data_IF_358335398608
#
_entry.id   IF_358335398608
#
_cell.length_a   1.000
_cell.length_b   1.000
_cell.length_c   1.000
_cell.angle_alpha   90.00
_cell.angle_beta   90.00
_cell.angle_gamma   90.00
#
_symmetry.space_group_name_H-M   'P 1'
#
loop_
_entity.id
_entity.type
_entity.pdbx_description
1 polymer ?
#
# COMPACT_ATOMS: atom_id res chain seq x y z
N UNK A 1 7.92 42.56 -6.48
CA UNK A 1 7.81 41.45 -5.74
C UNK A 1 6.52 40.21 -6.37
N UNK A 2 6.59 39.21 -7.02
CA UNK A 2 5.94 38.46 -7.64
C UNK A 2 5.24 37.71 -6.39
N UNK A 3 4.28 37.57 -5.94
CA UNK A 3 3.89 36.41 -4.85
C UNK A 3 3.66 35.16 -5.50
N UNK A 4 4.49 34.31 -5.79
CA UNK A 4 4.55 33.25 -6.99
C UNK A 4 3.33 32.63 -6.09
N UNK A 5 1.85 32.48 -6.51
CA UNK A 5 0.95 31.37 -5.86
C UNK A 5 1.63 29.82 -6.11
N UNK A 6 2.26 28.91 -5.28
CA UNK A 6 2.78 28.30 -4.76
C UNK A 6 1.50 27.30 -4.90
N UNK A 7 0.91 26.30 -5.82
CA UNK A 7 -0.69 25.75 -5.88
C UNK A 7 0.21 24.73 -5.18
N UNK A 8 -0.93 24.19 -3.97
CA UNK A 8 -0.60 23.05 -2.83
C UNK A 8 -0.02 21.91 -4.04
N UNK A 9 1.16 20.79 -3.93
CA UNK A 9 0.92 19.86 -4.37
C UNK A 9 -0.05 18.66 -4.33
N UNK A 10 -0.26 18.29 -5.65
CA UNK A 10 -1.56 17.14 -6.21
C UNK A 10 -1.19 16.18 -4.76
N UNK A 11 -1.76 15.67 -3.65
CA UNK A 11 -1.83 14.52 -3.17
C UNK A 11 -2.17 13.30 -3.64
N UNK A 12 -0.80 12.07 -3.47
CA UNK A 12 -1.34 10.98 -4.56
C UNK A 12 -1.15 9.98 -3.03
N UNK A 13 -1.98 9.12 -2.88
CA UNK A 13 -2.13 7.88 -2.07
C UNK A 13 -1.43 6.85 -2.48
N UNK A 14 -1.05 6.13 -2.60
CA UNK A 14 -0.30 5.00 -3.21
C UNK A 14 -0.50 3.55 -2.14
N UNK A 15 -0.71 2.14 -2.65
CA UNK A 15 -0.95 1.24 -1.95
C UNK A 15 -0.33 0.07 -2.84
N UNK A 16 0.71 -0.39 -3.09
CA UNK A 16 1.74 -1.30 -3.57
C UNK A 16 1.65 -2.49 -2.64
N UNK A 17 1.07 -3.73 -3.41
CA UNK A 17 1.16 -5.30 -3.31
C UNK A 17 0.81 -6.69 -4.47
N UNK A 18 1.48 -7.54 -3.02
CA UNK A 18 0.85 -8.45 -4.59
C UNK A 18 -0.32 -9.02 -4.84
N UNK A 19 -1.66 -8.80 -3.78
CA UNK A 19 -3.04 -9.23 -3.28
C UNK A 19 -3.27 -10.15 -3.91
N UNK A 20 -2.64 -11.53 -3.34
CA UNK A 20 -2.67 -12.75 -3.67
C UNK A 20 -3.61 -13.75 -2.86
N UNK A 21 -5.27 -13.26 -1.84
CA UNK A 21 -5.92 -12.30 -3.06
C UNK A 21 -5.79 -10.61 -2.13
N UNK A 22 -6.28 -9.97 -2.79
CA UNK A 22 -6.67 -8.28 -1.99
C UNK A 22 -8.05 -9.25 -1.39
N UNK A 23 -7.76 -8.32 -0.08
CA UNK A 23 -8.98 -8.70 1.39
C UNK A 23 -8.84 -7.38 1.86
N UNK A 24 -9.79 -7.50 3.20
CA UNK A 24 -10.93 -6.44 3.88
C UNK A 24 -8.99 -6.09 4.84
N UNK A 25 -8.53 -7.24 5.08
CA UNK A 25 -7.16 -6.68 5.92
C UNK A 25 -6.45 -5.34 5.01
N UNK A 26 -6.56 -5.45 3.50
CA UNK A 26 -5.75 -4.34 3.22
C UNK A 26 -6.71 -3.09 2.62
N UNK A 27 -7.79 -3.23 2.14
CA UNK A 27 -9.45 -2.54 2.07
C UNK A 27 -9.64 -1.68 3.03
N UNK A 28 -9.88 -1.85 4.70
CA UNK A 28 -10.56 -0.86 5.35
C UNK A 28 -8.97 -0.01 5.95
N UNK A 29 -8.52 -0.07 6.19
CA UNK A 29 -6.95 0.33 6.76
C UNK A 29 -6.65 1.35 5.46
N UNK A 30 -6.90 0.95 4.13
CA UNK A 30 -6.05 1.77 3.08
C UNK A 30 -7.62 2.89 3.07
N UNK A 31 -8.66 2.60 3.49
CA UNK A 31 -9.37 3.35 3.09
C UNK A 31 -9.49 4.51 4.53
N UNK A 32 -9.65 3.93 5.39
CA UNK A 32 -9.13 4.80 6.86
C UNK A 32 -8.03 5.85 6.25
N UNK A 33 -6.79 5.44 5.83
CA UNK A 33 -5.45 6.15 5.71
C UNK A 33 -5.90 7.22 4.60
N UNK A 34 -6.79 6.72 3.46
CA UNK A 34 -6.99 7.52 2.68
C UNK A 34 -7.82 8.66 3.06
N UNK A 35 -8.86 8.40 3.66
CA UNK A 35 -9.65 9.23 4.57
C UNK A 35 -9.13 10.57 5.21
N UNK A 36 -7.92 9.69 6.45
CA UNK A 36 -7.21 10.87 7.50
C UNK A 36 -5.82 11.31 6.41
N UNK A 37 -5.63 10.81 5.38
CA UNK A 37 -4.52 11.97 4.09
C UNK A 37 -5.29 13.01 3.92
N UNK A 38 -6.80 13.70 3.94
CA UNK A 38 -7.21 13.69 2.89
C UNK A 38 -7.59 13.17 1.66
N UNK A 39 -7.04 12.46 1.23
CA UNK A 39 -7.05 11.79 -0.27
C UNK A 39 -8.03 11.29 -0.94
N UNK A 40 -8.56 12.14 -2.19
CA UNK A 40 -9.30 11.77 -2.94
C UNK A 40 -9.25 10.79 -3.62
N UNK A 41 -8.36 10.23 -3.92
CA UNK A 41 -7.76 8.79 -4.82
C UNK A 41 -6.50 8.26 -4.10
N UNK A 42 -6.96 6.69 -3.84
CA UNK A 42 -5.72 5.90 -3.19
C UNK A 42 -5.67 4.91 -4.74
N UNK A 43 -4.42 4.95 -4.85
CA UNK A 43 -3.93 4.08 -6.38
C UNK A 43 -3.74 3.05 -5.91
N UNK A 44 -4.52 1.58 -6.01
CA UNK A 44 -4.00 0.12 -5.81
C UNK A 44 -3.25 -0.62 -6.70
N UNK A 45 -2.00 -0.78 -6.75
CA UNK A 45 -0.88 -1.12 -7.60
C UNK A 45 -0.51 -2.54 -7.35
N UNK A 46 -1.16 -3.25 -8.11
CA UNK A 46 -0.71 -5.02 -8.48
C UNK A 46 0.67 -4.89 -9.16
N UNK A 47 1.75 -5.41 -8.17
CA UNK A 47 2.40 -6.49 -7.94
C UNK A 47 2.74 -6.88 -9.55
N UNK A 48 3.32 -7.25 -10.35
CA UNK A 48 3.05 -7.79 -11.84
C UNK A 48 4.53 -9.18 -11.55
N UNK A 49 5.32 -9.02 -10.96
CA UNK A 49 6.57 -9.71 -10.81
C UNK A 49 6.86 -9.36 -9.45
N UNK A 50 6.97 -9.92 -8.45
CA UNK A 50 6.80 -9.33 -6.89
C UNK A 50 7.99 -9.95 -6.50
N UNK A 51 9.16 -9.47 -5.88
CA UNK A 51 10.65 -9.41 -5.55
C UNK A 51 10.59 -10.45 -4.40
N UNK A 52 9.69 -10.24 -3.30
CA UNK A 52 10.57 -10.99 -2.38
C UNK A 52 9.40 -12.30 -2.37
N UNK A 53 8.68 -12.55 -2.94
CA UNK A 53 7.73 -14.05 -2.80
C UNK A 53 8.20 -14.84 -4.02
N UNK A 54 8.49 -16.45 -3.61
CA UNK A 54 8.97 -17.55 -4.21
C UNK A 54 7.76 -17.94 -5.49
N UNK A 55 7.22 -17.37 -5.98
CA UNK A 55 6.01 -17.61 -6.34
C UNK A 55 4.18 -17.02 -6.23
N UNK A 56 2.74 -16.83 -6.80
CA UNK A 56 1.74 -16.13 -6.40
C UNK A 56 0.84 -17.50 -7.28
N UNK A 57 -0.13 -17.70 -6.32
CA UNK A 57 -0.84 -18.81 -6.18
C UNK A 57 -1.89 -18.07 -7.54
N UNK A 58 -2.49 -17.11 -7.87
CA UNK A 58 -3.21 -16.28 -8.76
C UNK A 58 -2.40 -15.41 -9.48
N UNK A 59 -2.74 -15.63 -11.16
CA UNK A 59 -1.78 -15.18 -11.48
C UNK A 59 -1.57 -13.72 -11.84
N UNK A 60 -0.87 -12.82 -12.20
CA UNK A 60 -0.93 -11.11 -12.10
C UNK A 60 -1.94 -10.79 -12.40
N UNK A 61 -2.97 -11.09 -14.48
CA UNK A 61 -4.09 -11.16 -14.52
C UNK A 61 -5.26 -11.18 -13.32
N UNK A 62 -5.28 -12.31 -12.88
CA UNK A 62 -5.98 -12.72 -11.98
C UNK A 62 -6.18 -12.05 -10.83
N UNK A 63 -4.80 -11.72 -10.11
CA UNK A 63 -5.20 -10.74 -9.17
C UNK A 63 -5.24 -9.12 -9.59
N UNK A 64 -4.72 -8.81 -10.38
CA UNK A 64 -4.96 -7.10 -10.90
C UNK A 64 -6.47 -6.78 -11.20
N UNK A 65 -7.38 -8.59 -12.01
CA UNK A 65 -8.63 -8.41 -11.90
C UNK A 65 -9.45 -8.55 -10.31
N UNK A 66 -9.25 -9.24 -9.74
CA UNK A 66 -9.51 -8.68 -7.78
C UNK A 66 -9.45 -7.37 -7.42
N UNK A 67 -8.31 -6.70 -8.05
CA UNK A 67 -8.16 -5.56 -7.25
C UNK A 67 -9.03 -4.55 -8.66
N UNK A 68 -9.29 -4.58 -9.52
CA UNK A 68 -9.97 -4.25 -10.36
C UNK A 68 -11.87 -4.15 -10.30
N UNK A 69 -12.20 -5.37 -9.70
CA UNK A 69 -13.55 -5.55 -8.90
C UNK A 69 -13.55 -4.82 -7.30
N UNK A 70 -12.58 -4.25 -6.76
CA UNK A 70 -12.52 -3.86 -5.23
C UNK A 70 -12.55 -1.98 -5.70
N UNK A 71 -11.80 -1.46 -6.88
CA UNK A 71 -12.11 -1.01 -7.46
C UNK A 71 -13.54 -0.03 -8.10
N UNK A 72 -14.03 -0.73 -8.71
CA UNK A 72 -15.47 -0.86 -9.61
C UNK A 72 -16.20 -0.33 -8.38
N UNK A 73 -16.48 -1.07 -6.76
CA UNK A 73 -17.30 -0.85 -6.17
C UNK A 73 -17.23 0.75 -4.94
N UNK A 74 -15.56 1.34 -5.16
CA UNK A 74 -15.32 2.04 -4.30
C UNK A 74 -14.85 3.37 -5.17
N UNK A 75 -15.50 4.47 -4.70
CA UNK A 75 -14.59 5.60 -5.78
C UNK A 75 -13.53 6.35 -5.04
N UNK A 76 -13.22 5.89 -3.59
CA UNK A 76 -11.46 5.96 -3.44
C UNK A 76 -10.92 5.02 -3.95
N UNK A 77 -10.84 4.47 -4.02
CA UNK A 77 -9.64 3.11 -4.83
C UNK A 77 -9.87 3.13 -6.67
N UNK A 78 -8.48 3.53 -7.33
CA UNK A 78 -8.38 3.49 -8.59
C UNK A 78 -7.36 2.55 -8.98
N UNK A 79 -7.08 1.92 -9.62
CA UNK A 79 -6.54 0.58 -10.20
C UNK A 79 -5.52 1.26 -10.75
N UNK A 80 -4.03 0.91 -10.42
CA UNK A 80 -2.69 1.30 -11.21
C UNK A 80 -2.07 0.28 -12.34
N UNK A 81 -2.25 -0.19 -13.20
CA UNK A 81 -1.72 -0.99 -13.55
C UNK A 81 -0.06 -0.91 -14.29
N UNK A 82 0.41 0.06 -13.94
CA UNK A 82 1.88 0.40 -14.11
C UNK A 82 2.69 -0.76 -14.16
N UNK A 83 2.71 -1.39 -13.38
CA UNK A 83 3.83 -2.47 -12.90
C UNK A 83 3.41 -3.99 -14.04
N UNK A 84 2.34 -4.23 -14.22
CA UNK A 84 1.87 -5.19 -15.55
C UNK A 84 2.64 -4.48 -16.58
N UNK A 85 3.12 -3.70 -17.09
CA UNK A 85 3.35 -3.14 -18.22
C UNK A 85 4.94 -3.66 -17.89
N UNK A 86 5.75 -3.72 -16.99
CA UNK A 86 7.18 -4.39 -16.84
C UNK A 86 7.34 -5.02 -16.93
N UNK A 87 8.73 -5.99 -17.56
CA UNK A 87 8.91 -7.42 -17.56
C UNK A 87 9.95 -7.45 -16.29
N UNK A 88 10.62 -6.35 -15.91
CA UNK A 88 11.30 -6.58 -14.23
C UNK A 88 10.51 -6.61 -13.27
N UNK A 89 11.24 -7.15 -12.57
CA UNK A 89 10.39 -7.47 -11.02
C UNK A 89 9.93 -5.68 -10.66
N UNK A 90 9.15 -6.10 -10.02
CA UNK A 90 8.29 -4.56 -9.45
C UNK A 90 8.49 -4.31 -8.24
N UNK A 91 9.74 -3.32 -8.76
CA UNK A 91 10.34 -2.77 -7.43
C UNK A 91 9.58 -1.30 -6.61
N UNK A 92 9.11 -1.18 -5.48
CA UNK A 92 8.79 0.50 -5.14
C UNK A 92 9.30 1.64 -5.83
N UNK A 93 10.54 1.43 -6.12
CA UNK A 93 11.56 3.31 -6.30
C UNK A 93 11.63 2.97 -7.58
N UNK A 94 11.11 1.82 -8.36
CA UNK A 94 10.89 2.18 -9.91
C UNK A 94 9.49 2.66 -9.89
N UNK A 95 8.80 2.30 -9.49
CA UNK A 95 7.51 2.97 -9.36
C UNK A 95 7.24 4.46 -9.20
N UNK A 96 7.85 4.60 -8.05
CA UNK A 96 7.92 5.93 -7.71
C UNK A 96 8.50 7.00 -8.28
N UNK A 97 9.63 6.60 -9.27
CA UNK A 97 10.39 7.10 -9.95
C UNK A 97 9.39 7.62 -11.17
N UNK A 98 8.59 6.92 -12.02
CA UNK A 98 8.19 6.45 -13.14
C UNK A 98 6.50 8.01 -12.56
N UNK A 99 6.38 7.91 -11.37
CA UNK A 99 4.88 8.72 -10.78
C UNK A 99 6.19 9.69 -10.49
N UNK A 100 6.67 10.14 -10.53
CA UNK A 100 7.71 11.60 -10.30
C UNK A 100 8.22 11.90 -11.51
N UNK A 101 8.16 11.18 -12.36
CA UNK A 101 8.37 11.69 -13.35
C UNK A 101 7.12 12.06 -14.80
N UNK A 102 5.91 11.51 -13.81
CA UNK A 102 4.46 12.16 -14.82
C UNK A 102 4.00 13.10 -13.90
N UNK A 103 4.06 13.25 -12.52
CA UNK A 103 3.96 14.18 -11.94
C UNK A 103 5.01 14.63 -11.16
N UNK A 104 6.06 15.46 -11.36
CA UNK A 104 7.29 16.03 -10.45
C UNK A 104 6.93 16.84 -9.10
N UNK A 105 5.83 17.40 -9.50
CA UNK A 105 5.41 18.13 -8.24
C UNK A 105 4.63 17.73 -7.39
N UNK A 106 3.69 16.35 -7.03
CA UNK A 106 3.67 15.78 -6.27
C UNK A 106 3.92 15.69 -5.30
N UNK A 107 2.78 15.65 -4.43
CA UNK A 107 3.45 14.75 -2.98
C UNK A 107 2.93 13.12 -2.69
N UNK A 108 3.97 12.52 -2.60
CA UNK A 108 3.36 10.79 -2.99
C UNK A 108 3.21 10.43 -1.29
N UNK A 109 2.47 9.26 -1.18
CA UNK A 109 2.26 8.92 -0.29
C UNK A 109 2.09 7.54 0.13
N UNK A 110 3.26 6.45 0.28
CA UNK A 110 2.91 4.90 -0.16
C UNK A 110 2.21 4.41 1.04
N UNK A 111 1.36 3.78 1.29
CA UNK A 111 0.69 3.12 2.35
C UNK A 111 1.58 1.99 2.24
N UNK A 112 1.61 1.37 3.46
CA UNK A 112 1.94 0.14 4.03
C UNK A 112 1.61 -0.14 5.78
N UNK A 113 1.78 -1.22 5.61
CA UNK A 113 1.71 -2.37 7.08
C UNK A 113 2.91 -1.99 7.89
N UNK A 114 3.18 -2.46 9.02
CA UNK A 114 4.32 -2.01 10.50
C UNK A 114 5.04 -2.66 9.60
N UNK A 115 4.69 -4.79 9.40
CA UNK A 115 5.61 -5.59 9.34
C UNK A 115 6.41 -5.06 8.03
N UNK A 116 6.10 -4.83 7.03
CA UNK A 116 6.80 -3.98 5.86
C UNK A 116 7.61 -2.78 6.18
N UNK A 117 7.52 -2.20 7.15
CA UNK A 117 8.20 -0.97 7.64
C UNK A 117 9.70 -1.78 8.65
N UNK A 118 9.29 -2.94 8.95
CA UNK A 118 10.32 -3.65 9.92
C UNK A 118 11.51 -4.17 8.69
N UNK A 119 10.91 -4.73 7.50
CA UNK A 119 12.07 -5.11 6.42
C UNK A 119 12.43 -4.06 5.43
N UNK A 120 12.03 -2.87 5.55
CA UNK A 120 11.83 -1.83 4.76
C UNK A 120 13.29 -1.37 4.37
N UNK A 121 14.91 -1.25 5.07
CA UNK A 121 15.57 -1.28 4.88
C UNK A 121 16.09 -2.68 4.12
N UNK A 122 15.21 -3.96 3.51
CA UNK A 122 15.88 -4.80 2.68
C UNK A 122 15.26 -4.10 1.05
N UNK A 123 14.70 -3.53 1.20
CA UNK A 123 13.62 -3.43 -0.47
C UNK A 123 14.89 -2.67 -0.79
N UNK A 124 15.05 -2.94 -2.68
CA UNK A 124 15.45 -2.31 -3.21
C UNK A 124 15.56 -1.03 -3.81
N UNK A 125 17.33 -0.54 -3.02
CA UNK A 125 17.17 1.26 -2.80
C UNK A 125 16.01 1.68 -2.02
N UNK A 126 16.09 1.06 -1.22
CA UNK A 126 15.20 1.82 0.13
C UNK A 126 15.53 3.41 0.55
N UNK A 127 16.60 3.79 0.57
CA UNK A 127 16.93 5.39 0.53
C UNK A 127 16.44 6.10 -0.51
N UNK A 128 16.22 5.07 -1.88
CA UNK A 128 16.08 6.37 -2.80
C UNK A 128 14.36 6.47 -2.81
N UNK A 129 13.46 5.13 -2.42
CA UNK A 129 12.18 5.16 -2.21
C UNK A 129 11.85 7.07 -0.91
N UNK A 130 12.71 6.66 0.19
CA UNK A 130 12.34 8.04 1.11
C UNK A 130 12.67 9.46 0.37
N UNK A 131 13.48 9.53 -0.84
CA UNK A 131 13.51 11.05 -1.77
C UNK A 131 12.58 11.12 -2.37
N UNK A 132 11.71 10.11 -2.62
CA UNK A 132 10.44 10.17 -3.81
C UNK A 132 9.03 10.36 -2.92
N UNK A 133 9.05 9.98 -1.68
CA UNK A 133 7.47 9.82 -1.02
C UNK A 133 7.60 10.03 0.22
N UNK A 134 6.64 10.64 1.00
CA UNK A 134 6.38 10.02 2.58
C UNK A 134 5.88 8.31 2.16
N UNK A 135 6.51 7.43 3.68
CA UNK A 135 5.47 6.58 4.01
C UNK A 135 4.66 6.81 4.98
N UNK A 136 3.35 5.99 5.06
CA UNK A 136 2.55 6.13 6.17
C UNK A 136 2.01 4.78 6.40
N UNK A 137 2.72 4.45 7.55
CA UNK A 137 2.41 3.08 8.20
C UNK A 137 1.94 3.26 9.21
N UNK A 138 0.59 2.05 8.76
CA UNK A 138 -0.65 1.72 9.67
C UNK A 138 -0.50 0.44 10.80
N UNK A 139 -0.58 1.11 11.93
CA UNK A 139 -0.23 0.61 13.57
C UNK A 139 -1.39 0.09 13.78
N UNK A 140 -1.78 -0.95 14.98
CA UNK A 140 -2.83 -1.35 15.65
C UNK A 140 -2.71 -0.17 16.91
N UNK A 141 -4.46 -0.01 17.22
CA UNK A 141 -5.00 1.28 18.07
C UNK A 141 -3.85 1.18 19.47
N UNK A 142 -3.17 2.20 19.83
CA UNK A 142 -2.53 1.68 20.99
C UNK A 142 -1.31 0.87 21.51
N UNK A 143 -0.36 0.82 19.68
CA UNK A 143 0.71 0.33 19.87
C UNK A 143 2.15 1.19 20.49
N UNK A 144 2.88 0.11 20.96
CA UNK A 144 3.80 1.51 21.86
C UNK A 144 4.67 1.84 20.88
N UNK A 145 4.94 3.11 20.85
CA UNK A 145 5.86 4.12 20.24
C UNK A 145 7.40 3.37 20.65
N UNK A 146 7.17 3.45 22.16
CA UNK A 146 8.70 3.04 22.19
C UNK A 146 9.40 1.95 21.97
N UNK A 147 8.65 0.76 21.63
CA UNK A 147 8.76 -0.48 21.14
C UNK A 147 8.80 -0.46 19.86
N UNK A 148 7.73 0.30 18.64
CA UNK A 148 8.21 0.56 17.42
C UNK A 148 9.66 0.96 17.09
N UNK A 149 10.23 2.09 18.23
CA UNK A 149 11.11 2.91 17.84
C UNK A 149 12.16 2.27 17.89
N UNK A 150 12.25 1.74 18.91
CA UNK A 150 13.71 0.35 19.63
C UNK A 150 14.14 -0.52 18.30
N UNK A 151 12.97 -0.92 17.47
CA UNK A 151 12.98 -1.78 16.33
C UNK A 151 13.06 -1.38 15.19
N UNK A 152 13.56 -0.52 14.62
CA UNK A 152 13.37 0.24 14.15
C UNK A 152 15.32 0.63 13.47
N UNK A 153 15.54 0.74 12.63
CA UNK A 153 16.87 1.16 12.23
C UNK A 153 16.99 2.84 12.37
N UNK A 154 18.45 3.44 13.03
CA UNK A 154 18.26 4.77 13.37
C UNK A 154 17.76 5.54 12.03
N UNK A 155 18.25 5.22 10.93
CA UNK A 155 18.02 5.62 9.81
C UNK A 155 16.15 6.04 9.56
N UNK A 156 15.36 5.12 9.75
CA UNK A 156 14.22 5.27 9.68
C UNK A 156 13.76 6.32 10.87
N UNK A 157 14.19 5.63 12.02
CA UNK A 157 13.55 6.20 13.57
C UNK A 157 13.47 7.63 13.50
N UNK A 158 14.86 8.62 12.88
CA UNK A 158 14.61 10.33 13.09
C UNK A 158 13.38 10.74 12.11
N UNK A 159 12.93 9.70 11.12
CA UNK A 159 11.69 10.50 10.32
C UNK A 159 10.58 9.74 10.58
N UNK A 160 10.35 9.49 11.98
CA UNK A 160 9.36 8.91 12.45
C UNK A 160 8.30 10.63 13.04
N UNK A 161 7.13 10.45 12.14
CA UNK A 161 6.40 11.30 13.07
C UNK A 161 5.03 11.33 13.07
N UNK A 162 3.84 11.64 14.02
CA UNK A 162 2.53 10.85 14.72
C UNK A 162 1.71 11.86 14.44
N UNK A 163 1.76 13.01 13.69
CA UNK A 163 0.68 13.49 12.81
C UNK A 163 1.12 14.47 12.06
N UNK A 164 -0.07 14.58 10.94
CA UNK A 164 -0.24 15.55 9.42
C UNK A 164 0.46 17.11 10.47
N UNK A 165 -0.05 17.46 11.35
CA UNK A 165 0.53 18.69 11.76
C UNK A 165 2.17 18.69 11.58
N UNK A 166 2.99 17.26 11.51
CA UNK A 166 4.35 17.24 12.27
C UNK A 166 4.90 17.94 10.26
N UNK A 167 4.27 17.21 9.30
CA UNK A 167 4.44 17.44 8.23
C UNK A 167 4.77 18.52 7.28
N UNK A 168 5.78 18.88 6.83
CA UNK A 168 6.24 20.15 6.12
C UNK A 168 5.67 20.08 4.78
N UNK A 169 4.92 21.21 3.84
CA UNK A 169 4.71 21.08 2.70
C UNK A 169 5.98 20.51 1.97
N UNK A 170 5.52 20.01 1.10
CA UNK A 170 7.05 19.66 -0.13
C UNK A 170 8.30 18.80 0.57
N UNK A 171 7.86 18.21 1.84
CA UNK A 171 8.96 17.34 2.46
C UNK A 171 8.88 16.07 1.69
N UNK A 172 9.56 14.99 1.40
CA UNK A 172 9.72 13.79 1.36
C UNK A 172 10.33 13.07 2.12
N UNK A 173 10.26 12.32 2.52
CA UNK A 173 11.18 10.88 3.42
C UNK A 173 10.30 10.89 5.03
N UNK A 174 9.50 11.82 4.97
CA UNK A 174 8.89 11.37 6.60
C UNK A 174 8.35 9.75 6.88
N UNK A 175 8.06 9.61 7.69
CA UNK A 175 7.23 7.98 7.88
C UNK A 175 6.38 8.35 9.02
N UNK A 176 4.97 8.45 8.24
CA UNK A 176 3.72 8.83 8.62
C UNK A 176 3.01 7.47 10.13
N UNK A 177 3.09 7.76 11.20
CA UNK A 177 2.60 7.05 11.61
C UNK A 177 0.94 6.99 12.00
N UNK A 178 -0.08 6.36 11.60
CA UNK A 178 -1.25 5.77 11.30
C UNK A 178 -2.04 4.81 12.63
N UNK A 179 -2.25 5.52 13.34
CA UNK A 179 -3.42 4.19 14.45
C UNK A 179 -4.51 3.69 13.39
N UNK A 180 -4.54 2.72 12.52
CA UNK A 180 -5.73 2.65 11.62
C UNK A 180 -6.11 1.38 12.03
N UNK A 181 -8.04 1.06 12.37
CA UNK A 181 -8.69 0.10 12.85
C UNK A 181 -7.85 -1.14 12.39
N UNK A 182 -7.74 -1.84 13.20
CA UNK A 182 -6.75 -3.60 13.53
C UNK A 182 -7.50 -4.41 12.59
N UNK A 183 -7.19 -5.19 11.23
CA UNK A 183 -7.91 -6.17 10.81
C UNK A 183 -6.81 -7.29 10.76
N UNK A 184 -7.02 -8.47 11.33
CA UNK A 184 -6.32 -9.90 11.49
C UNK A 184 -6.67 -10.83 10.31
N UNK A 185 -6.10 -10.32 9.21
CA UNK A 185 -6.61 -10.86 7.63
C UNK A 185 -4.77 -10.81 7.08
N UNK A 186 -4.72 -12.05 6.79
CA UNK A 186 -3.51 -12.34 5.74
C UNK A 186 -4.44 -13.09 5.09
N UNK A 187 -3.13 -12.88 3.45
CA UNK A 187 -3.93 -13.54 1.73
C UNK A 187 -3.35 -15.20 2.68
N UNK A 188 -2.01 -15.48 3.40
CA UNK A 188 -1.62 -16.43 3.79
C UNK A 188 -2.93 -17.57 4.05
N UNK A 189 -3.57 -17.07 5.51
CA UNK A 189 -4.47 -17.63 6.06
C UNK A 189 -5.79 -18.23 5.23
N UNK A 190 -6.23 -16.99 4.55
CA UNK A 190 -7.29 -17.15 4.13
C UNK A 190 -6.90 -17.88 2.33
N UNK A 191 -5.67 -18.37 1.71
CA UNK A 191 -5.67 -19.08 0.74
C UNK A 191 -5.55 -20.40 1.66
N UNK A 192 -4.82 -20.81 2.78
CA UNK A 192 -5.18 -21.91 3.49
C UNK A 192 -6.46 -22.65 3.84
N UNK A 193 -7.50 -21.14 4.32
CA UNK A 193 -8.91 -21.84 4.35
C UNK A 193 -9.33 -22.18 3.65
N UNK A 194 -9.25 -21.72 1.85
CA UNK A 194 -10.10 -22.37 0.78
C UNK A 194 -9.10 -23.84 1.10
N UNK A 195 -8.27 -23.64 0.26
CA UNK A 195 -7.79 -24.74 0.46
C UNK A 195 -8.40 -26.31 1.37
N UNK A 196 -8.64 -25.78 2.10
CA UNK A 196 -9.14 -26.43 3.40
C UNK A 196 -10.85 -26.37 3.26
N UNK A 197 -11.34 -26.33 2.44
CA UNK A 197 -12.78 -26.00 1.83
C UNK A 197 -13.50 -25.21 3.07
N UNK A 198 -12.62 -24.02 3.63
CA UNK A 198 -13.77 -23.29 4.51
C UNK A 198 -13.87 -22.27 3.90
N UNK A 199 -14.91 -21.71 4.25
CA UNK A 199 -15.67 -20.36 3.88
C UNK A 199 -15.01 -19.22 4.56
N UNK A 200 -14.68 -18.04 3.57
CA UNK A 200 -13.89 -16.74 4.05
C UNK A 200 -14.27 -15.71 3.60
N UNK A 201 -15.84 -15.95 3.12
CA UNK A 201 -16.89 -14.58 2.58
C UNK A 201 -16.40 -13.27 3.45
N UNK A 202 -16.50 -13.56 4.53
CA UNK A 202 -16.47 -12.50 6.01
C UNK A 202 -14.97 -11.89 5.99
N UNK A 203 -14.08 -12.01 5.19
CA UNK A 203 -12.86 -11.78 4.68
C UNK A 203 -12.22 -10.92 3.49
N UNK A 204 -13.27 -11.01 2.66
CA UNK A 204 -13.21 -11.16 1.48
C UNK A 204 -14.57 -9.61 1.08
N UNK A 205 -14.08 -8.60 0.01
CA UNK A 205 -15.22 -8.07 -0.29
C UNK A 205 -15.74 -9.39 -1.24
N UNK A 206 -17.49 -9.41 -1.39
CA UNK A 206 -18.27 -10.31 -1.79
C UNK A 206 -17.82 -10.40 -3.53
N UNK A 207 -17.49 -9.48 -4.01
CA UNK A 207 -17.09 -9.10 -5.77
C UNK A 207 -16.03 -10.14 -5.71
N UNK A 208 -14.34 -10.06 -4.70
CA UNK A 208 -13.79 -10.70 -4.68
C UNK A 208 -14.11 -12.30 -4.47
N UNK A 209 -14.52 -12.56 -3.90
CA UNK A 209 -14.79 -14.14 -3.27
C UNK A 209 -15.53 -14.47 -4.44
N UNK A 210 -16.94 -13.92 -5.03
CA UNK A 210 -17.59 -14.61 -5.96
C UNK A 210 -16.65 -14.32 -7.44
N UNK A 211 -15.81 -13.70 -7.70
CA UNK A 211 -14.52 -13.87 -8.74
C UNK A 211 -13.65 -15.16 -8.35
N UNK A 212 -12.94 -15.28 -7.17
CA UNK A 212 -12.68 -16.70 -6.44
C UNK A 212 -13.11 -17.91 -6.55
N UNK A 213 -14.20 -18.15 -6.28
CA UNK A 213 -15.51 -19.38 -6.50
C UNK A 213 -15.41 -19.53 -8.17
N UNK A 214 -15.73 -18.61 -8.88
CA UNK A 214 -16.16 -19.04 -10.23
C UNK A 214 -15.20 -19.60 -10.93
N UNK A 215 -13.44 -18.88 -10.85
CA UNK A 215 -12.63 -19.70 -11.10
C UNK A 215 -11.67 -20.43 -10.00
N UNK A 216 -12.23 -20.89 -8.86
CA UNK A 216 -11.74 -22.11 -8.32
C UNK A 216 -10.01 -21.62 -8.08
N UNK A 217 -10.03 -20.62 -8.27
CA UNK A 217 -9.05 -20.16 -6.92
C UNK A 217 -8.58 -20.56 -5.88
N UNK A 218 -7.22 -20.92 -5.92
CA UNK A 218 -6.84 -21.23 -4.59
C UNK A 218 -7.52 -23.00 -3.93
N UNK A 219 -7.64 -23.94 -4.53
CA UNK A 219 -8.07 -24.98 -4.52
C UNK A 219 -7.08 -25.88 -4.84
#
# INVERSE_FOLDING_TARGET
MSITNQKTPTLIALLGGTFDPIHLGHILPAQETAQWLGAKKLHLIPAHIPPHKAGTHANAKQRTKMVALVCDKSPVFTLDTRELKRHSPSYTVDTLQQIKTEQPNAALYFIMGMDSLLSFTQWHRWQDILTLCNLVVNIRPGYPHLALEAALEPALKSRLIYSLAQLQRQQTGQILIHESSPVDISSTTIRAKIKAGSNVSQYLPECVYDYIEQHKLYR
#
